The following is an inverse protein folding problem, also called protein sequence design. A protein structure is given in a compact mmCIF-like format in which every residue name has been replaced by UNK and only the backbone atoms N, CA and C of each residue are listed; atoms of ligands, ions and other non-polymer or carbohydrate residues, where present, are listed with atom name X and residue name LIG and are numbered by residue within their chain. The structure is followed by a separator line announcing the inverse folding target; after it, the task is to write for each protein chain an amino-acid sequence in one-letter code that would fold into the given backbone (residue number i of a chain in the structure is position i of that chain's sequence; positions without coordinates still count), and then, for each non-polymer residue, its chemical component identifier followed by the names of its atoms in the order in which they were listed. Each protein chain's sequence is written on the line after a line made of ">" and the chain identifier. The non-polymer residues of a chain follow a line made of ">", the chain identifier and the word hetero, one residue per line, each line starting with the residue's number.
data_IF_532768097077
#
_entry.id   IF_532768097077
#
_cell.length_a   1.000
_cell.length_b   1.000
_cell.length_c   1.000
_cell.angle_alpha   90.00
_cell.angle_beta   90.00
_cell.angle_gamma   90.00
#
_symmetry.space_group_name_H-M   'P 1'
#
loop_
_entity.id
_entity.type
_entity.pdbx_description
1 polymer ?
#
# COMPACT_ATOMS: atom_id res chain seq x y z
N UNK A 1 32.64 -40.34 46.76
CA UNK A 1 32.76 -39.43 45.27
C UNK A 1 31.96 -39.04 44.89
N UNK A 2 30.27 -39.17 44.85
CA UNK A 2 29.40 -38.34 44.08
C UNK A 2 28.90 -37.23 44.50
N UNK A 3 29.21 -36.77 45.77
CA UNK A 3 28.50 -35.02 46.60
C UNK A 3 29.77 -34.00 46.20
N UNK A 4 30.58 -34.07 45.30
CA UNK A 4 31.38 -32.92 45.47
C UNK A 4 31.76 -32.62 43.57
N UNK A 5 30.63 -33.38 42.91
CA UNK A 5 30.45 -32.70 41.38
C UNK A 5 29.55 -31.81 41.84
N UNK A 6 28.38 -32.08 42.12
CA UNK A 6 27.18 -31.72 42.35
C UNK A 6 27.67 -29.90 43.08
N UNK A 7 28.51 -30.14 43.91
CA UNK A 7 28.50 -28.44 44.64
C UNK A 7 29.39 -27.66 43.32
N UNK A 8 30.10 -28.36 42.59
CA UNK A 8 31.01 -27.34 41.56
C UNK A 8 29.90 -27.12 40.69
N UNK A 9 29.05 -27.86 39.95
CA UNK A 9 28.31 -27.14 39.19
C UNK A 9 27.29 -25.99 39.70
N UNK A 10 27.03 -26.47 40.64
CA UNK A 10 26.18 -25.33 41.32
C UNK A 10 27.00 -23.61 41.83
N UNK A 11 28.26 -24.34 42.37
CA UNK A 11 29.16 -22.72 42.43
C UNK A 11 29.46 -21.95 41.35
N UNK A 12 29.35 -22.99 40.18
CA UNK A 12 29.79 -22.52 38.99
C UNK A 12 28.67 -22.10 37.64
N UNK A 13 27.42 -22.69 38.18
CA UNK A 13 26.02 -22.02 37.83
C UNK A 13 26.32 -20.49 38.26
N UNK A 14 25.64 -20.22 39.57
CA UNK A 14 25.45 -18.74 40.85
C UNK A 14 26.68 -17.95 40.20
N UNK A 15 28.04 -18.41 39.80
CA UNK A 15 29.10 -17.50 39.44
C UNK A 15 29.21 -16.66 38.21
N UNK A 16 28.37 -17.51 37.15
CA UNK A 16 28.52 -17.28 35.88
C UNK A 16 26.42 -16.36 35.79
N UNK A 17 25.95 -16.70 36.55
CA UNK A 17 24.79 -15.80 36.32
C UNK A 17 24.57 -14.36 36.90
N UNK A 18 25.65 -14.65 37.98
CA UNK A 18 26.12 -13.61 38.68
C UNK A 18 26.69 -12.27 38.08
N UNK A 19 27.84 -12.90 37.23
CA UNK A 19 29.16 -12.30 36.38
C UNK A 19 28.14 -11.42 34.91
N UNK A 20 27.03 -12.66 34.29
CA UNK A 20 26.86 -12.13 33.29
C UNK A 20 25.66 -10.81 33.81
N UNK A 21 24.87 -10.96 35.28
CA UNK A 21 23.93 -9.58 36.00
C UNK A 21 25.12 -8.56 35.70
N UNK A 22 26.03 -8.64 36.26
CA UNK A 22 26.93 -7.79 36.76
C UNK A 22 27.14 -7.16 35.52
N UNK A 23 27.21 -7.77 34.45
CA UNK A 23 27.53 -6.95 32.93
C UNK A 23 26.28 -6.37 32.41
N UNK A 24 25.19 -6.77 32.58
CA UNK A 24 24.47 -5.98 32.13
C UNK A 24 23.57 -4.16 33.08
N UNK A 25 24.11 -4.61 33.93
CA UNK A 25 23.99 -3.46 34.89
C UNK A 25 25.00 -2.41 35.02
N UNK A 26 26.12 -2.90 33.90
CA UNK A 26 27.48 -1.17 33.96
C UNK A 26 27.04 -1.03 32.56
N UNK A 27 26.90 -1.42 31.77
CA UNK A 27 26.51 -1.18 30.31
C UNK A 27 25.81 0.24 30.07
N UNK A 28 24.76 0.32 30.69
CA UNK A 28 23.62 1.10 30.54
C UNK A 28 24.16 2.89 31.25
N UNK A 29 24.84 2.67 31.58
CA UNK A 29 25.36 3.58 32.71
C UNK A 29 26.61 4.34 31.94
N UNK A 30 27.23 3.17 31.31
CA UNK A 30 28.33 3.88 30.24
C UNK A 30 27.42 4.61 29.13
N UNK A 31 26.53 3.70 28.58
CA UNK A 31 25.78 4.44 27.23
C UNK A 31 25.53 5.90 27.79
N UNK A 32 25.11 6.38 28.85
CA UNK A 32 24.35 7.48 29.56
C UNK A 32 25.65 8.62 29.10
N UNK A 33 26.86 8.39 29.54
CA UNK A 33 28.01 8.76 29.26
C UNK A 33 28.83 9.64 28.76
N UNK A 34 27.99 8.69 27.00
CA UNK A 34 28.75 9.08 25.66
C UNK A 34 27.71 9.81 24.55
N UNK A 35 26.93 10.10 25.35
CA UNK A 35 25.79 11.13 24.09
C UNK A 35 25.69 12.36 24.54
N UNK A 36 27.05 13.21 25.16
CA UNK A 36 27.26 14.21 25.50
C UNK A 36 27.67 14.63 24.08
N UNK A 37 27.03 15.50 22.91
CA UNK A 37 27.18 16.02 21.83
C UNK A 37 27.73 17.54 21.43
N UNK A 38 28.46 17.92 20.94
CA UNK A 38 28.44 19.01 20.80
C UNK A 38 28.37 19.40 19.42
N UNK A 39 27.53 18.76 18.22
CA UNK A 39 27.45 18.92 17.24
C UNK A 39 26.56 18.11 16.57
N UNK A 40 26.01 18.05 15.67
CA UNK A 40 25.17 17.13 14.61
C UNK A 40 26.05 15.76 14.61
N UNK A 41 26.93 15.94 13.90
CA UNK A 41 28.08 14.99 13.10
C UNK A 41 28.50 13.84 13.79
N UNK A 42 28.18 14.34 15.64
CA UNK A 42 28.85 13.37 16.69
C UNK A 42 27.78 12.61 17.52
N UNK A 43 26.48 12.96 16.68
CA UNK A 43 25.35 12.20 17.06
C UNK A 43 24.40 11.14 16.48
N UNK A 44 24.29 9.60 16.07
CA UNK A 44 24.10 8.55 15.00
C UNK A 44 23.20 9.96 13.64
N UNK A 45 23.15 8.94 12.61
CA UNK A 45 22.67 9.72 11.61
C UNK A 45 21.77 9.97 11.79
N UNK A 46 20.41 9.20 12.85
CA UNK A 46 19.32 9.46 12.73
C UNK A 46 18.97 10.49 13.69
N UNK A 47 19.46 11.00 14.51
CA UNK A 47 19.54 11.81 15.46
C UNK A 47 20.06 13.13 15.38
N UNK A 48 19.78 14.32 16.37
CA UNK A 48 20.28 15.63 15.66
C UNK A 48 20.73 16.15 17.47
N UNK A 49 22.23 16.79 17.40
CA UNK A 49 22.37 17.60 18.66
C UNK A 49 21.19 18.28 19.07
N UNK A 50 20.72 18.17 20.45
CA UNK A 50 20.09 19.12 21.21
C UNK A 50 20.18 19.04 22.16
N UNK A 51 20.77 20.90 23.17
CA UNK A 51 21.02 21.14 24.40
C UNK A 51 21.56 19.89 25.08
N UNK A 52 22.86 19.40 24.46
CA UNK A 52 23.85 18.35 24.86
C UNK A 52 23.25 17.02 24.54
N UNK A 53 22.15 16.83 24.20
CA UNK A 53 21.70 15.54 24.15
C UNK A 53 21.46 14.84 22.42
N UNK A 54 21.88 13.73 22.04
CA UNK A 54 21.73 13.45 20.96
C UNK A 54 19.67 12.88 20.81
N UNK A 55 19.15 13.69 19.91
CA UNK A 55 17.80 13.32 20.51
C UNK A 55 17.20 13.19 18.49
N UNK A 56 16.17 12.12 18.55
CA UNK A 56 16.04 11.77 17.32
C UNK A 56 15.30 12.92 16.75
N UNK A 57 15.66 13.04 15.29
CA UNK A 57 15.88 14.30 14.38
C UNK A 57 13.78 14.43 13.81
N UNK A 58 13.46 13.13 14.38
CA UNK A 58 12.26 13.00 14.01
C UNK A 58 11.31 12.94 15.37
N UNK A 59 10.84 12.83 16.32
CA UNK A 59 10.71 12.82 17.29
C UNK A 59 9.83 14.47 17.87
N UNK A 60 10.29 15.46 17.27
CA UNK A 60 9.51 16.88 16.78
C UNK A 60 8.97 17.01 15.90
N UNK A 61 8.41 16.01 14.97
CA UNK A 61 8.50 16.76 13.65
C UNK A 61 7.42 15.82 13.09
N UNK A 62 5.66 16.17 13.15
CA UNK A 62 4.70 16.11 12.57
C UNK A 62 4.37 16.20 11.45
N UNK A 63 4.54 15.27 10.54
CA UNK A 63 4.41 14.81 8.91
C UNK A 63 3.02 14.84 8.75
N UNK A 64 2.56 15.12 7.47
CA UNK A 64 0.87 15.16 7.37
C UNK A 64 0.39 13.93 7.34
N UNK A 65 -0.74 13.38 6.42
CA UNK A 65 -1.40 12.24 6.45
C UNK A 65 -0.77 11.34 5.53
N UNK A 66 -0.25 10.09 5.78
CA UNK A 66 0.24 9.02 4.68
C UNK A 66 2.04 9.92 4.55
N UNK A 67 2.63 10.08 5.43
CA UNK A 67 4.05 10.52 5.43
C UNK A 67 4.87 10.28 5.88
N UNK A 68 6.03 9.64 6.20
CA UNK A 68 7.05 9.14 7.39
C UNK A 68 8.20 10.16 7.12
N UNK A 69 8.64 10.12 8.52
CA UNK A 69 9.85 11.06 8.76
C UNK A 69 11.32 10.50 8.33
N UNK A 70 11.75 10.90 7.19
CA UNK A 70 13.18 10.91 7.10
C UNK A 70 14.23 11.36 7.44
N UNK A 71 15.35 10.72 7.82
CA UNK A 71 16.89 11.64 8.30
C UNK A 71 17.68 11.27 7.09
N UNK A 72 18.00 12.83 6.83
CA UNK A 72 19.31 12.17 5.31
C UNK A 72 20.64 12.49 6.26
N UNK A 73 21.57 12.29 5.47
CA UNK A 73 23.53 11.89 6.05
C UNK A 73 23.73 13.35 6.64
N UNK A 74 22.82 14.66 6.79
CA UNK A 74 22.83 15.65 7.31
C UNK A 74 22.19 15.69 8.16
N UNK A 75 22.13 14.84 8.97
CA UNK A 75 20.71 14.75 10.60
C UNK A 75 19.54 15.38 10.24
N UNK A 76 19.34 16.37 9.20
CA UNK A 76 18.32 17.11 8.80
C UNK A 76 17.37 15.80 8.70
N UNK A 77 15.90 16.01 8.91
CA UNK A 77 14.27 15.61 9.01
C UNK A 77 14.09 16.18 7.17
N UNK A 78 12.97 15.29 6.55
CA UNK A 78 12.34 15.59 5.69
C UNK A 78 10.95 14.71 5.96
N UNK A 79 9.83 15.18 5.54
CA UNK A 79 8.52 14.62 5.35
C UNK A 79 8.86 13.81 3.96
N UNK A 80 8.54 12.68 3.86
CA UNK A 80 8.44 12.22 2.81
C UNK A 80 7.39 11.04 2.92
N UNK A 81 6.12 10.47 1.31
CA UNK A 81 5.43 9.79 1.06
C UNK A 81 5.79 8.88 1.50
N UNK A 82 4.73 7.83 2.90
CA UNK A 82 5.32 6.40 2.69
C UNK A 82 4.95 5.94 1.76
N UNK A 83 5.66 4.92 1.23
CA UNK A 83 5.16 3.88 0.31
C UNK A 83 3.95 3.68 -0.33
N UNK A 84 3.13 3.77 -1.74
CA UNK A 84 2.11 3.92 -2.40
C UNK A 84 1.58 5.19 -2.62
N UNK A 85 2.07 6.19 -1.71
CA UNK A 85 1.67 7.26 -1.59
C UNK A 85 2.59 8.82 -2.53
N UNK A 86 1.85 9.34 -3.17
CA UNK A 86 3.18 10.53 -3.85
C UNK A 86 2.28 12.36 -3.52
N UNK A 87 3.14 12.82 -4.02
CA UNK A 87 3.18 14.49 -3.49
C UNK A 87 2.71 15.19 -4.96
N UNK A 88 1.49 15.22 -5.14
CA UNK A 88 1.83 15.87 -6.62
C UNK A 88 1.21 17.15 -6.58
N UNK A 89 1.38 18.18 -5.80
CA UNK A 89 1.09 19.78 -5.79
C UNK A 89 1.72 20.37 -4.78
N UNK A 90 1.67 21.31 -4.74
CA UNK A 90 2.53 22.34 -3.58
C UNK A 90 1.91 22.36 -2.31
N UNK A 91 0.31 21.50 -2.12
CA UNK A 91 -0.18 21.42 -0.81
C UNK A 91 0.90 20.39 0.25
N UNK A 92 1.60 19.76 -0.90
CA UNK A 92 2.52 18.65 0.34
C UNK A 92 1.78 17.62 0.70
N UNK A 93 0.77 16.99 -0.15
CA UNK A 93 0.11 16.50 0.68
C UNK A 93 0.43 15.39 0.06
N UNK A 94 0.62 14.03 0.72
CA UNK A 94 0.51 12.56 0.12
C UNK A 94 -0.30 11.94 -0.37
N UNK A 95 -0.84 11.73 -1.40
CA UNK A 95 -2.07 11.07 -1.78
C UNK A 95 -1.73 9.59 -2.65
N UNK A 96 -2.96 9.02 -3.05
CA UNK A 96 -2.49 7.82 -3.46
C UNK A 96 -2.59 8.63 -5.46
N UNK A 97 -1.75 7.55 -6.23
CA UNK A 97 -1.56 7.39 -7.52
C UNK A 97 -3.17 7.51 -8.33
N UNK A 98 -3.97 7.18 -7.85
CA UNK A 98 -5.09 6.85 -8.37
C UNK A 98 -6.29 7.40 -7.67
N UNK A 99 -7.13 7.51 -8.07
CA UNK A 99 -8.09 8.09 -7.16
C UNK A 99 -9.69 7.22 -7.90
N UNK A 100 -10.30 6.81 -7.00
CA UNK A 100 -12.29 7.09 -7.53
C UNK A 100 -12.77 7.83 -7.69
N UNK A 101 -13.46 8.88 -8.82
CA UNK A 101 -14.04 9.45 -8.78
C UNK A 101 -15.60 9.07 -9.49
N UNK A 102 -16.37 10.12 -8.78
CA UNK A 102 -18.07 9.55 -8.45
C UNK A 102 -18.06 10.52 -10.00
N UNK A 103 -18.70 9.43 -11.02
CA UNK A 103 -19.42 10.56 -12.54
C UNK A 103 -20.77 10.35 -12.10
N UNK A 104 -21.54 11.25 -12.52
CA UNK A 104 -23.01 11.01 -13.16
C UNK A 104 -23.05 10.14 -14.53
N UNK A 105 -24.32 10.24 -15.29
CA UNK A 105 -24.15 9.84 -16.49
C UNK A 105 -23.68 10.34 -17.94
N UNK A 106 -23.97 11.67 -17.44
CA UNK A 106 -23.42 12.88 -18.22
C UNK A 106 -21.84 12.99 -17.93
N UNK A 107 -21.47 13.18 -17.10
CA UNK A 107 -20.12 13.44 -17.30
C UNK A 107 -19.48 12.49 -17.82
N UNK A 108 -19.61 10.70 -17.69
CA UNK A 108 -19.19 9.75 -18.55
C UNK A 108 -18.16 10.02 -19.42
N UNK A 109 -19.10 10.38 -20.35
CA UNK A 109 -18.73 11.14 -21.88
C UNK A 109 -17.41 11.72 -22.23
N UNK A 110 -17.32 12.64 -20.91
CA UNK A 110 -15.54 13.30 -21.41
C UNK A 110 -14.95 12.84 -20.91
N UNK A 111 -14.53 11.72 -20.09
CA UNK A 111 -13.21 11.32 -19.02
C UNK A 111 -12.27 11.14 -20.32
N UNK A 112 -11.22 11.89 -20.12
CA UNK A 112 -10.26 11.65 -20.65
C UNK A 112 -8.76 10.77 -20.45
N UNK A 113 -8.94 10.75 -18.77
CA UNK A 113 -7.50 10.20 -18.27
C UNK A 113 -8.28 8.85 -17.70
N UNK A 114 -8.90 8.00 -18.45
CA UNK A 114 -9.40 6.71 -18.15
C UNK A 114 -8.33 5.85 -18.10
N UNK A 115 -8.31 4.68 -17.64
CA UNK A 115 -7.46 3.72 -17.48
C UNK A 115 -7.80 2.38 -18.72
N UNK A 116 -7.22 2.22 -19.95
CA UNK A 116 -7.97 1.47 -20.53
C UNK A 116 -7.63 -0.09 -19.97
N UNK A 117 -9.02 -0.85 -19.91
CA UNK A 117 -8.63 -2.83 -19.97
C UNK A 117 -7.66 -3.07 -20.87
N UNK A 118 -8.20 -3.16 -22.16
CA UNK A 118 -7.31 -2.92 -23.20
C UNK A 118 -6.08 -2.60 -23.58
N UNK A 119 -5.10 -3.22 -23.92
CA UNK A 119 -3.74 -2.16 -24.60
C UNK A 119 -4.11 -2.44 -26.04
N UNK A 120 -5.41 -2.80 -26.88
CA UNK A 120 -4.84 -2.86 -28.14
C UNK A 120 -5.99 -2.76 -29.30
N UNK A 121 -7.07 -2.24 -28.13
CA UNK A 121 -8.52 -1.94 -29.47
C UNK A 121 -8.74 -0.27 -29.25
N UNK A 122 -9.72 -0.48 -29.92
CA UNK A 122 -10.02 1.52 -30.64
C UNK A 122 -10.98 1.49 -29.05
N UNK A 123 -11.78 0.11 -28.57
CA UNK A 123 -12.93 0.32 -27.25
C UNK A 123 -11.87 0.50 -26.06
N UNK A 124 -12.26 2.09 -25.98
CA UNK A 124 -11.86 2.19 -24.55
C UNK A 124 -12.83 2.05 -23.73
N UNK A 125 -12.64 1.00 -23.00
CA UNK A 125 -13.01 0.31 -21.98
C UNK A 125 -12.19 0.63 -20.78
N UNK A 126 -13.40 0.75 -19.64
CA UNK A 126 -12.95 2.05 -18.27
C UNK A 126 -13.20 0.33 -17.22
N UNK A 127 -12.44 0.77 -16.28
CA UNK A 127 -12.82 -0.04 -14.86
C UNK A 127 -13.88 0.89 -13.77
N UNK A 128 -14.91 0.42 -13.37
CA UNK A 128 -16.31 1.03 -12.58
C UNK A 128 -16.43 0.30 -11.51
N UNK A 129 -16.56 0.70 -10.67
CA UNK A 129 -17.43 0.87 -8.99
C UNK A 129 -19.24 1.04 -8.89
N UNK A 130 -19.40 0.34 -8.72
CA UNK A 130 -21.10 1.18 -8.24
C UNK A 130 -20.86 1.08 -6.61
N UNK A 131 -21.01 1.98 -6.28
CA UNK A 131 -21.49 2.14 -4.79
C UNK A 131 -22.98 1.55 -4.10
N UNK A 132 -23.05 0.28 -3.41
CA UNK A 132 -24.18 -0.08 -2.97
C UNK A 132 -24.29 0.76 -1.96
N UNK A 133 -25.86 0.65 -1.31
CA UNK A 133 -26.51 1.25 -0.28
C UNK A 133 -25.33 0.67 1.29
N UNK A 134 -25.10 -0.22 1.18
CA UNK A 134 -24.05 -0.59 2.46
C UNK A 134 -22.40 -0.36 2.50
N UNK A 135 -22.33 0.68 1.50
CA UNK A 135 -20.64 0.79 0.77
C UNK A 135 -19.64 -0.04 0.09
N UNK A 136 -20.85 -1.17 -0.22
CA UNK A 136 -20.36 -2.40 -1.12
C UNK A 136 -20.11 -2.26 -2.49
N UNK A 137 -18.60 -2.19 -3.05
CA UNK A 137 -18.39 -1.87 -4.34
C UNK A 137 -18.64 -3.03 -5.38
N UNK A 138 -19.61 -2.80 -5.94
CA UNK A 138 -19.58 -3.95 -7.07
C UNK A 138 -18.89 -3.07 -8.17
N UNK A 139 -17.79 -3.91 -8.51
CA UNK A 139 -17.00 -3.68 -9.87
C UNK A 139 -17.38 -4.35 -10.79
N UNK A 140 -17.92 -3.30 -11.20
CA UNK A 140 -19.40 -3.42 -13.16
C UNK A 140 -18.75 -3.42 -13.66
N UNK A 141 -18.14 -4.09 -14.39
CA UNK A 141 -17.97 -3.93 -15.91
C UNK A 141 -17.03 -2.77 -16.54
N UNK A 142 -17.47 -3.22 -17.77
CA UNK A 142 -16.68 -1.99 -18.44
C UNK A 142 -17.75 -1.26 -19.45
N UNK A 143 -17.62 0.09 -19.67
CA UNK A 143 -18.02 1.15 -20.56
C UNK A 143 -16.91 0.84 -21.63
N UNK A 144 -18.08 0.92 -22.91
CA UNK A 144 -17.86 1.50 -23.83
C UNK A 144 -17.77 2.67 -24.49
N UNK A 145 -16.33 3.33 -24.64
CA UNK A 145 -17.06 5.01 -24.63
C UNK A 145 -17.93 5.65 -25.89
N UNK A 146 -17.52 4.64 -27.07
CA UNK A 146 -17.49 4.69 -28.30
C UNK A 146 -19.69 5.10 -28.51
N UNK A 147 -20.02 3.89 -27.83
CA UNK A 147 -21.34 3.47 -28.05
C UNK A 147 -22.22 3.64 -26.30
N UNK A 148 -21.17 4.05 -25.36
CA UNK A 148 -21.80 4.19 -23.59
C UNK A 148 -22.72 2.31 -23.31
N UNK A 149 -22.13 2.19 -24.02
CA UNK A 149 -22.48 0.32 -23.98
C UNK A 149 -21.89 0.21 -22.33
N UNK A 150 -22.48 -0.25 -21.29
CA UNK A 150 -21.99 -0.38 -19.88
C UNK A 150 -22.24 -2.10 -20.39
N UNK A 151 -21.04 -3.03 -19.62
CA UNK A 151 -21.31 -4.61 -20.12
C UNK A 151 -20.83 -4.64 -18.39
N UNK A 152 -21.89 -5.15 -17.21
CA UNK A 152 -21.87 -5.32 -16.03
C UNK A 152 -22.39 -6.05 -15.42
N UNK A 153 -22.11 -6.78 -14.47
CA UNK A 153 -23.23 -8.08 -13.78
C UNK A 153 -24.54 -7.85 -13.45
N UNK A 154 -24.95 -6.47 -12.89
CA UNK A 154 -26.07 -6.27 -12.12
C UNK A 154 -27.12 -5.14 -13.48
N UNK A 155 -27.24 -5.42 -14.37
CA UNK A 155 -28.76 -4.90 -14.98
C UNK A 155 -27.59 -3.27 -16.02
N UNK A 156 -28.54 -2.63 -16.62
CA UNK A 156 -28.73 -1.33 -17.17
C UNK A 156 -28.12 -0.14 -16.77
N UNK A 157 -27.13 0.53 -16.97
CA UNK A 157 -26.20 1.66 -16.05
C UNK A 157 -27.69 2.61 -15.61
N UNK A 158 -28.71 2.63 -16.81
CA UNK A 158 -30.00 3.01 -16.27
C UNK A 158 -30.27 2.98 -15.10
N UNK A 159 -30.01 1.76 -14.43
CA UNK A 159 -30.41 1.70 -12.67
C UNK A 159 -29.62 2.69 -11.52
N UNK A 160 -29.06 3.12 -12.43
CA UNK A 160 -27.98 3.96 -11.08
C UNK A 160 -27.24 5.30 -11.69
N UNK A 161 -27.85 6.27 -10.29
CA UNK A 161 -27.51 7.73 -10.73
C UNK A 161 -26.09 8.08 -11.26
N UNK A 162 -25.15 7.46 -10.18
CA UNK A 162 -24.28 7.86 -10.35
C UNK A 162 -22.80 6.54 -10.32
N UNK A 163 -21.56 6.50 -10.86
CA UNK A 163 -20.47 5.16 -11.17
C UNK A 163 -19.28 5.57 -10.72
N UNK A 164 -18.71 5.39 -9.73
CA UNK A 164 -16.90 5.84 -9.45
C UNK A 164 -16.29 5.31 -10.52
N UNK A 165 -15.57 5.65 -11.44
CA UNK A 165 -14.05 5.56 -11.95
C UNK A 165 -13.03 5.82 -11.84
N UNK A 166 -11.90 4.81 -12.07
CA UNK A 166 -10.53 4.75 -12.18
C UNK A 166 -9.98 5.50 -12.49
N UNK A 167 -9.42 6.16 -11.99
CA UNK A 167 -8.48 7.66 -12.52
C UNK A 167 -7.16 7.09 -12.22
N UNK A 168 -5.88 7.25 -13.35
CA UNK A 168 -4.68 7.53 -12.86
C UNK A 168 -4.20 8.69 -13.00
N UNK A 169 -3.33 9.12 -12.13
CA UNK A 169 -2.97 10.44 -11.94
C UNK A 169 -1.82 10.64 -11.36
N UNK A 170 -1.01 9.60 -11.71
CA UNK A 170 0.51 9.71 -11.49
C UNK A 170 0.91 8.70 -11.86
N UNK A 171 1.97 8.21 -12.84
CA UNK A 171 2.23 6.94 -13.63
C UNK A 171 1.20 6.42 -14.83
N UNK A 172 1.26 4.80 -14.65
CA UNK A 172 0.14 4.38 -15.56
C UNK A 172 -0.10 2.94 -14.90
N UNK A 173 -1.12 2.25 -15.56
CA UNK A 173 -1.84 1.36 -15.06
C UNK A 173 -1.62 -0.27 -15.95
N UNK A 174 -0.83 -0.85 -15.37
CA UNK A 174 -0.44 -2.09 -16.03
C UNK A 174 -1.35 -3.10 -15.60
N UNK A 175 -1.43 -4.56 -16.30
CA UNK A 175 -1.63 -5.90 -15.38
C UNK A 175 -0.51 -6.71 -15.66
N UNK A 176 -0.84 -7.73 -14.53
CA UNK A 176 0.34 -8.21 -14.26
C UNK A 176 0.01 -9.55 -13.94
N UNK A 177 0.13 -10.98 -14.71
CA UNK A 177 -0.42 -12.43 -13.95
C UNK A 177 -0.40 -12.48 -12.67
N UNK A 178 -1.41 -13.16 -11.97
CA UNK A 178 -1.49 -13.75 -10.79
C UNK A 178 -1.88 -15.20 -10.47
N UNK A 179 -2.07 -15.83 -9.56
CA UNK A 179 -2.41 -16.84 -9.05
C UNK A 179 -2.53 -16.64 -7.62
N UNK A 180 -3.97 -17.89 -7.33
CA UNK A 180 -4.09 -18.15 -5.94
C UNK A 180 -4.02 -17.02 -4.67
N UNK A 181 -4.94 -16.03 -5.38
CA UNK A 181 -4.87 -14.85 -4.22
C UNK A 181 -3.71 -14.36 -3.92
N UNK A 182 -2.64 -13.82 -4.77
CA UNK A 182 -1.15 -13.52 -4.98
C UNK A 182 -1.70 -11.90 -5.22
N UNK A 183 -1.48 -11.22 -4.33
CA UNK A 183 -1.79 -9.37 -4.17
C UNK A 183 0.22 -9.36 -4.41
N UNK A 184 0.22 -8.78 -6.14
CA UNK A 184 1.21 -8.46 -6.19
C UNK A 184 1.34 -6.76 -5.57
N UNK A 185 2.79 -6.31 -5.38
CA UNK A 185 2.86 -4.51 -4.98
C UNK A 185 2.10 -3.96 -5.92
N UNK A 186 1.77 -2.75 -5.04
CA UNK A 186 1.64 -1.64 -5.88
C UNK A 186 -0.01 -1.91 -6.92
N UNK A 187 -0.42 -3.01 -6.41
CA UNK A 187 -2.34 -3.88 -6.86
C UNK A 187 -3.09 -2.77 -6.61
N UNK A 188 -4.18 -2.30 -7.38
CA UNK A 188 -4.99 -1.09 -7.39
C UNK A 188 -6.07 -1.82 -6.19
N UNK A 189 -6.28 -1.14 -5.46
CA UNK A 189 -7.43 -1.45 -4.27
C UNK A 189 -8.63 -0.85 -5.01
N UNK A 190 -9.26 -2.09 -5.35
CA UNK A 190 -11.19 -1.80 -5.88
C UNK A 190 -11.92 -1.43 -4.33
N UNK A 191 -12.19 -2.14 -3.61
CA UNK A 191 -12.81 -2.13 -1.96
C UNK A 191 -12.23 -2.47 -0.79
N UNK A 192 -13.33 -2.35 0.11
CA UNK A 192 -12.47 -3.14 1.74
C UNK A 192 -14.00 -3.69 1.58
N UNK A 193 -14.62 -4.95 1.57
CA UNK A 193 -15.06 -6.02 1.89
C UNK A 193 -15.15 -6.57 3.31
N UNK A 194 -15.93 -5.65 4.09
CA UNK A 194 -15.91 -6.54 5.22
C UNK A 194 -14.50 -6.15 6.05
N UNK A 195 -13.93 -6.80 6.50
CA UNK A 195 -12.03 -6.93 6.77
C UNK A 195 -11.26 -7.13 6.13
N UNK A 196 -11.54 -7.55 4.76
CA UNK A 196 -10.71 -8.27 3.40
C UNK A 196 -10.78 -6.65 2.50
N UNK A 197 -9.42 -6.66 2.37
CA UNK A 197 -9.07 -5.33 0.84
C UNK A 197 -9.20 -5.96 -0.39
N UNK A 198 -9.64 -5.58 -1.37
CA UNK A 198 -10.43 -6.60 -2.65
C UNK A 198 -9.52 -5.92 -3.70
N UNK A 199 -9.08 -6.47 -4.27
CA UNK A 199 -8.52 -5.90 -5.59
C UNK A 199 -8.61 -6.11 -6.68
N UNK A 200 -8.78 -5.10 -7.87
CA UNK A 200 -9.10 -5.25 -9.48
C UNK A 200 -8.33 -6.13 -10.12
N UNK A 201 -8.56 -7.24 -10.31
CA UNK A 201 -8.56 -8.55 -11.37
C UNK A 201 -9.14 -8.36 -12.67
N UNK A 202 -8.88 -9.17 -13.51
CA UNK A 202 -9.31 -9.71 -14.85
C UNK A 202 -8.63 -10.69 -15.42
N UNK A 203 -9.80 -11.59 -15.56
CA UNK A 203 -9.80 -12.92 -16.51
C UNK A 203 -10.07 -12.98 -17.93
N UNK A 204 -9.56 -14.20 -18.66
CA UNK A 204 -9.61 -14.44 -19.85
C UNK A 204 -8.58 -13.97 -20.87
N UNK A 205 -8.82 -13.25 -21.91
CA UNK A 205 -7.84 -13.68 -22.79
C UNK A 205 -7.72 -12.38 -24.19
N UNK A 206 -7.07 -11.59 -24.77
CA UNK A 206 -7.35 -10.58 -25.90
C UNK A 206 -8.07 -11.37 -27.03
N UNK A 207 -9.97 -10.70 -27.25
CA UNK A 207 -10.30 -9.53 -27.03
C UNK A 207 -11.12 -9.85 -25.85
N UNK A 208 -11.39 -11.00 -25.38
CA UNK A 208 -12.55 -11.33 -24.33
C UNK A 208 -11.94 -11.06 -23.14
N UNK A 209 -11.81 -9.89 -21.95
CA UNK A 209 -11.67 -10.00 -20.92
C UNK A 209 -12.86 -9.55 -19.95
N UNK A 210 -12.72 -10.08 -18.69
CA UNK A 210 -13.74 -10.05 -18.37
C UNK A 210 -12.93 -9.43 -16.54
N UNK A 211 -13.59 -7.86 -16.33
CA UNK A 211 -12.99 -7.49 -14.83
C UNK A 211 -14.00 -8.25 -13.85
N UNK A 212 -12.59 -8.01 -12.97
CA UNK A 212 -13.64 -8.47 -11.61
C UNK A 212 -13.06 -8.40 -9.78
N UNK A 213 -13.38 -9.17 -9.18
CA UNK A 213 -12.74 -8.58 -7.65
C UNK A 213 -11.89 -9.71 -7.00
N UNK A 214 -10.24 -9.56 -6.83
CA UNK A 214 -9.35 -10.45 -6.21
C UNK A 214 -9.52 -10.59 -5.33
N UNK A 215 -9.76 -11.41 -4.34
CA UNK A 215 -9.96 -11.55 -2.90
C UNK A 215 -8.97 -12.73 -1.85
N UNK A 216 -7.90 -12.03 -1.37
CA UNK A 216 -6.70 -13.27 -1.14
C UNK A 216 -7.63 -14.24 0.41
N UNK A 217 -8.66 -13.48 0.65
CA UNK A 217 -9.23 -15.37 1.51
C UNK A 217 -9.71 -16.23 0.16
N UNK A 218 -10.73 -16.25 -0.37
CA UNK A 218 -11.31 -17.26 -1.21
C UNK A 218 -10.04 -16.80 -2.30
N UNK A 219 -8.54 -16.55 -2.69
CA UNK A 219 -7.92 -17.17 -3.53
C UNK A 219 -7.76 -17.09 -4.73
N UNK A 220 -8.89 -16.43 -5.19
CA UNK A 220 -9.23 -15.92 -6.23
C UNK A 220 -10.07 -14.57 -7.34
N UNK A 221 -9.66 -14.38 -8.51
CA UNK A 221 -10.88 -13.31 -9.08
C UNK A 221 -12.05 -13.54 -9.05
N UNK A 222 -13.30 -12.96 -8.52
CA UNK A 222 -14.25 -13.60 -8.82
C UNK A 222 -15.15 -12.54 -10.13
N UNK A 223 -14.93 -13.25 -11.00
CA UNK A 223 -15.49 -12.12 -12.52
C UNK A 223 -16.83 -11.62 -12.11
N UNK A 224 -16.86 -10.45 -12.68
CA UNK A 224 -17.97 -9.29 -12.10
C UNK A 224 -19.03 -10.55 -13.58
N UNK A 225 -19.37 -10.57 -14.30
CA UNK A 225 -20.27 -11.07 -15.67
C UNK A 225 -21.09 -12.03 -15.38
N UNK A 226 -20.53 -13.32 -14.39
CA UNK A 226 -21.21 -14.62 -14.57
C UNK A 226 -20.82 -15.02 -13.32
N UNK A 227 -20.31 -14.25 -11.73
CA UNK A 227 -19.73 -14.79 -10.75
C UNK A 227 -18.90 -15.92 -10.56
N UNK A 228 -18.02 -15.90 -11.48
CA UNK A 228 -17.06 -17.36 -11.06
C UNK A 228 -15.77 -16.71 -11.10
N UNK A 229 -15.55 -17.62 -10.06
CA UNK A 229 -14.65 -17.74 -9.39
C UNK A 229 -13.26 -18.34 -10.13
N UNK A 230 -12.12 -17.10 -11.02
CA UNK A 230 -10.66 -17.84 -11.32
C UNK A 230 -10.05 -17.71 -10.33
N UNK A 231 -8.68 -18.99 -10.11
CA UNK A 231 -7.63 -19.12 -9.91
C UNK A 231 -6.27 -18.20 -10.24
N UNK A 232 -6.63 -18.20 -11.49
CA UNK A 232 -5.68 -17.55 -12.57
C UNK A 232 -6.10 -16.53 -13.04
N UNK A 233 -5.51 -15.23 -12.98
CA UNK A 233 -5.81 -13.97 -13.34
C UNK A 233 -5.00 -12.64 -13.68
N UNK A 234 -5.29 -11.76 -14.01
CA UNK A 234 -4.33 -10.52 -14.10
C UNK A 234 -4.75 -9.48 -12.97
N UNK A 235 -3.85 -9.10 -12.17
CA UNK A 235 -4.15 -7.94 -11.56
C UNK A 235 -3.78 -6.51 -11.93
N UNK A 236 -4.60 -5.66 -11.61
CA UNK A 236 -4.58 -4.24 -11.63
C UNK A 236 -3.56 -3.54 -11.30
N UNK A 237 -2.52 -2.99 -11.30
CA UNK A 237 -1.12 -2.51 -10.75
C UNK A 237 -1.17 -0.92 -11.10
N UNK A 238 -0.37 0.00 -10.40
CA UNK A 238 0.12 0.94 -10.31
C UNK A 238 1.62 0.83 -10.82
N UNK A 239 2.03 1.17 -11.69
CA UNK A 239 3.17 1.48 -12.00
C UNK A 239 3.62 3.14 -12.06
N UNK A 240 4.75 3.02 -11.01
CA UNK A 240 5.68 4.56 -11.18
C UNK A 240 7.05 4.55 -11.69
N UNK A 241 6.59 5.37 -12.46
CA UNK A 241 8.08 5.53 -13.39
C UNK A 241 8.86 6.61 -12.16
N UNK A 242 10.03 5.90 -12.07
CA UNK A 242 11.49 7.15 -11.26
C UNK A 242 10.95 8.33 -12.01
N UNK A 243 10.88 9.84 -11.00
CA UNK A 243 10.55 11.02 -11.91
C UNK A 243 12.03 10.78 -12.19
N UNK A 244 12.43 11.22 -13.04
CA UNK A 244 13.85 11.44 -13.28
C UNK A 244 14.17 12.81 -13.59
#
# INVERSE_FOLDING_TARGET
>A
MKPLITFYIIVFCIVTMAFLAAGFYGLDKLREMFHSCSSDERCPVTEKCFKTNCVSSCSKVTCGSNEGCQVNHYHTFSCQCLPKFYRYDMTHECKLPYQWVELTKDHLINATELVPVFENTDSQHIVVRLMGENNVSLLEGIINKNNHTFHGFVGSLENYNSVEVLLIKIGKAKWISSSNGIVVNNAIVAAKIENETVHVCRVGSDPNFYIGLMRPSTKSCNEAHNNTMHSDYDILIHEIYPIQ
#
